data_IF_098407656370
#
_entry.id   IF_098407656370
#
_cell.length_a   1.000
_cell.length_b   1.000
_cell.length_c   1.000
_cell.angle_alpha   90.00
_cell.angle_beta   90.00
_cell.angle_gamma   90.00
#
_symmetry.space_group_name_H-M   'P 1'
#
loop_
_entity.id
_entity.type
_entity.pdbx_description
1 polymer ?
#
# COMPACT_ATOMS: atom_id res chain seq x y z
N UNK A 1 42.51 15.72 20.40
CA UNK A 1 42.96 15.27 19.17
C UNK A 1 43.22 13.88 19.53
N UNK A 2 42.34 12.91 19.45
CA UNK A 2 41.38 12.72 17.72
C UNK A 2 39.98 12.28 18.46
N UNK A 3 39.09 12.69 17.78
CA UNK A 3 37.70 11.84 17.50
C UNK A 3 37.83 11.03 16.79
N UNK A 4 37.71 9.88 17.09
CA UNK A 4 37.33 8.67 15.99
C UNK A 4 36.15 8.58 14.88
N UNK A 5 36.25 9.27 14.10
CA UNK A 5 35.11 9.28 12.77
C UNK A 5 35.62 7.69 12.29
N UNK A 6 34.64 7.18 13.21
CA UNK A 6 34.22 6.07 12.37
C UNK A 6 33.84 5.76 11.37
N UNK A 7 34.41 5.28 9.95
CA UNK A 7 34.00 5.08 8.36
C UNK A 7 32.52 4.68 8.28
N UNK A 8 31.44 5.73 7.35
CA UNK A 8 30.41 5.40 7.26
C UNK A 8 30.01 3.70 6.46
N UNK A 9 29.39 2.88 7.32
CA UNK A 9 29.04 1.75 6.56
C UNK A 9 28.68 1.76 4.87
N UNK A 10 29.49 1.71 4.04
CA UNK A 10 28.96 1.57 2.67
C UNK A 10 27.61 1.03 1.86
N UNK A 11 26.99 0.09 3.03
CA UNK A 11 25.73 -0.93 2.77
C UNK A 11 24.36 0.39 3.80
N UNK A 12 23.18 -0.29 3.33
CA UNK A 12 22.23 -0.26 3.26
C UNK A 12 22.34 -0.69 4.65
N UNK A 13 21.37 -0.06 5.83
CA UNK A 13 21.42 -0.78 7.03
C UNK A 13 20.23 -1.69 7.23
N UNK A 14 20.69 -2.36 8.44
CA UNK A 14 19.89 -3.40 8.49
C UNK A 14 18.35 -3.34 8.80
N UNK A 15 18.17 -1.81 9.34
CA UNK A 15 16.51 -1.18 9.62
C UNK A 15 15.97 -1.18 8.05
N UNK A 16 16.81 -0.80 7.02
CA UNK A 16 15.89 -0.34 5.83
C UNK A 16 15.61 -1.87 5.42
N UNK A 17 16.40 -2.53 5.26
CA UNK A 17 16.28 -3.94 4.94
C UNK A 17 15.42 -4.33 5.60
N UNK A 18 14.79 -4.95 6.71
CA UNK A 18 13.61 -4.81 7.49
C UNK A 18 12.48 -4.31 6.71
N UNK A 19 12.28 -2.59 7.00
CA UNK A 19 11.55 -1.69 6.43
C UNK A 19 11.35 -1.58 5.21
N UNK A 20 12.31 -1.87 4.23
CA UNK A 20 11.57 -2.69 2.54
C UNK A 20 11.35 -3.67 2.25
N UNK A 21 11.22 -5.27 3.03
CA UNK A 21 11.03 -6.29 3.32
C UNK A 21 9.28 -6.14 3.75
N UNK A 22 9.15 -5.54 4.96
CA UNK A 22 7.91 -5.17 5.60
C UNK A 22 7.03 -4.47 4.48
N UNK A 23 7.31 -3.97 3.90
CA UNK A 23 6.50 -2.94 3.17
C UNK A 23 6.04 -3.43 1.43
N UNK A 24 7.70 -4.32 0.64
CA UNK A 24 7.41 -4.71 -0.54
C UNK A 24 6.16 -6.25 -0.24
N UNK A 25 6.49 -6.99 0.97
CA UNK A 25 5.15 -7.73 1.75
C UNK A 25 3.86 -6.94 1.43
N UNK A 26 3.52 -5.96 2.24
CA UNK A 26 2.58 -5.27 2.60
C UNK A 26 1.57 -4.68 1.23
N UNK A 27 2.67 -3.96 0.10
CA UNK A 27 2.30 -3.77 -0.79
C UNK A 27 1.92 -5.28 -1.91
N UNK A 28 2.66 -5.95 -1.85
CA UNK A 28 2.19 -7.45 -2.51
C UNK A 28 0.84 -7.82 -2.29
N UNK A 29 0.79 -8.02 -0.61
CA UNK A 29 -0.44 -7.96 -0.43
C UNK A 29 -1.50 -6.92 -0.33
N UNK A 30 -1.05 -5.69 -0.49
CA UNK A 30 -2.67 -4.84 -0.88
C UNK A 30 -2.76 -4.62 -2.24
N UNK A 31 -1.79 -5.11 -3.10
CA UNK A 31 -2.27 -5.23 -4.18
C UNK A 31 -3.04 -6.53 -4.76
N UNK A 32 -2.58 -7.92 -4.27
CA UNK A 32 -3.74 -8.92 -4.32
C UNK A 32 -4.98 -8.47 -3.64
N UNK A 33 -5.40 -8.11 -2.44
CA UNK A 33 -6.62 -7.84 -2.24
C UNK A 33 -7.34 -7.29 -2.85
N UNK A 34 -6.95 -5.53 -3.18
CA UNK A 34 -7.32 -5.10 -4.53
C UNK A 34 -8.17 -5.82 -5.72
N UNK A 35 -7.20 -6.59 -6.00
CA UNK A 35 -7.95 -7.76 -6.95
C UNK A 35 -8.77 -8.73 -6.41
N UNK A 36 -8.61 -9.47 -5.29
CA UNK A 36 -9.30 -10.69 -4.63
C UNK A 36 -10.78 -10.32 -4.10
N UNK A 37 -10.69 -9.21 -3.27
CA UNK A 37 -12.20 -9.05 -3.07
C UNK A 37 -13.27 -8.49 -4.13
N UNK A 38 -12.84 -7.50 -5.19
CA UNK A 38 -14.00 -7.82 -6.40
C UNK A 38 -13.86 -8.50 -7.01
N UNK A 39 -13.67 -10.14 -6.88
CA UNK A 39 -13.61 -11.40 -7.66
C UNK A 39 -14.34 -12.54 -6.77
N UNK A 40 -14.16 -12.03 -5.21
CA UNK A 40 -14.47 -13.00 -4.40
C UNK A 40 -16.10 -12.61 -4.32
N UNK A 41 -16.63 -10.94 -4.58
CA UNK A 41 -17.83 -10.37 -4.32
C UNK A 41 -18.79 -11.22 -6.00
N UNK A 42 -18.05 -11.09 -7.25
CA UNK A 42 -18.47 -11.63 -7.92
C UNK A 42 -18.76 -13.16 -8.01
N UNK A 43 -17.64 -14.26 -7.37
CA UNK A 43 -17.89 -15.54 -7.20
C UNK A 43 -19.23 -15.43 -6.49
N UNK A 44 -19.73 -14.81 -4.88
CA UNK A 44 -21.02 -14.58 -4.48
C UNK A 44 -21.75 -14.15 -5.26
N UNK A 45 -21.87 -13.25 -5.91
CA UNK A 45 -23.17 -12.83 -6.12
C UNK A 45 -23.29 -13.13 -7.85
N UNK A 46 -22.60 -13.89 -8.39
CA UNK A 46 -22.42 -14.11 -9.93
C UNK A 46 -23.04 -13.15 -11.02
N UNK A 47 -23.04 -11.52 -10.47
CA UNK A 47 -23.20 -10.48 -10.55
C UNK A 47 -22.14 -9.72 -11.02
N UNK A 48 -21.67 -9.72 -12.29
CA UNK A 48 -20.65 -8.76 -12.74
C UNK A 48 -20.75 -7.15 -12.67
N UNK A 49 -22.10 -6.75 -12.23
CA UNK A 49 -22.52 -5.65 -11.86
C UNK A 49 -22.02 -5.31 -10.46
N UNK A 50 -22.28 -6.08 -9.37
CA UNK A 50 -21.67 -6.33 -8.30
C UNK A 50 -20.33 -5.78 -8.31
N UNK A 51 -19.21 -6.94 -8.94
CA UNK A 51 -17.73 -6.79 -9.30
C UNK A 51 -17.30 -5.16 -9.85
N UNK A 52 -18.13 -4.88 -10.08
CA UNK A 52 -17.91 -3.25 -10.66
C UNK A 52 -18.06 -2.30 -10.02
N UNK A 53 -19.01 -2.06 -8.82
CA UNK A 53 -19.55 -1.38 -7.86
C UNK A 53 -18.77 -1.55 -6.79
N UNK A 54 -18.61 -2.81 -6.60
CA UNK A 54 -17.12 -3.16 -5.64
C UNK A 54 -15.44 -2.40 -5.90
N UNK A 55 -15.31 -2.81 -7.31
CA UNK A 55 -14.01 -2.01 -7.83
C UNK A 55 -14.32 0.06 -7.72
N UNK A 56 -15.88 0.37 -7.97
CA UNK A 56 -15.52 2.00 -7.99
C UNK A 56 -15.80 2.76 -6.76
N UNK A 57 -16.47 1.20 -5.67
CA UNK A 57 -15.99 1.58 -4.42
C UNK A 57 -15.02 2.22 -3.35
N UNK A 58 -13.94 2.22 -3.75
CA UNK A 58 -12.36 1.30 -3.54
C UNK A 58 -12.24 2.98 -3.68
N UNK A 59 -13.22 3.85 -4.79
CA UNK A 59 -12.69 5.44 -4.61
C UNK A 59 -13.13 6.67 -3.95
N UNK A 60 -14.47 5.92 -3.22
CA UNK A 60 -15.39 6.98 -2.81
C UNK A 60 -14.70 7.71 -1.53
N UNK A 61 -13.68 6.70 -0.64
CA UNK A 61 -12.74 7.63 0.47
C UNK A 61 -12.05 8.77 -0.37
N UNK A 62 -11.18 8.05 -1.19
CA UNK A 62 -10.19 9.63 -2.00
C UNK A 62 -11.35 10.48 -2.81
N UNK A 63 -12.20 10.27 -2.99
CA UNK A 63 -13.34 11.50 -3.72
C UNK A 63 -13.70 12.17 -2.81
N UNK A 64 -14.10 11.23 -1.14
CA UNK A 64 -14.53 12.32 -0.23
C UNK A 64 -13.44 12.81 0.96
N UNK A 65 -12.31 12.37 0.55
CA UNK A 65 -11.02 13.05 1.78
C UNK A 65 -10.01 13.73 0.63
N UNK A 66 -9.75 13.13 -0.33
CA UNK A 66 -8.40 13.13 -1.07
C UNK A 66 -7.99 15.05 -1.71
N UNK A 67 -8.98 16.00 -1.54
CA UNK A 67 -9.30 16.85 -2.26
C UNK A 67 -8.91 17.32 -0.67
N UNK A 68 -9.62 17.40 0.51
CA UNK A 68 -9.35 17.74 2.13
C UNK A 68 -7.71 17.90 2.08
N UNK A 69 -7.85 16.31 2.50
CA UNK A 69 -6.29 15.80 3.01
C UNK A 69 -5.52 16.14 2.39
N UNK A 70 -5.31 16.08 0.82
CA UNK A 70 -4.13 16.50 -0.44
C UNK A 70 -3.94 18.29 0.08
N UNK A 71 -4.84 18.97 -0.26
CA UNK A 71 -4.94 20.59 0.11
C UNK A 71 -4.59 21.02 1.38
N UNK A 72 -4.26 19.93 3.10
CA UNK A 72 -3.44 20.40 4.23
C UNK A 72 -2.30 20.16 4.11
N UNK A 73 -1.72 18.96 3.56
CA UNK A 73 -0.03 18.58 3.25
C UNK A 73 0.71 19.21 2.98
#
# INVERSE_FOLDING_TARGET
MERSSSPPSPGLSVDFWKFWAGQTISQLGSSFTLFATPLLIFKLTRSSVNLGIAMAANFVPYLLFGLVIGAWV
#
